data_IF_423402789019
#
_entry.id   IF_423402789019
#
_cell.length_a   1.000
_cell.length_b   1.000
_cell.length_c   1.000
_cell.angle_alpha   90.00
_cell.angle_beta   90.00
_cell.angle_gamma   90.00
#
_symmetry.space_group_name_H-M   'P 1'
#
loop_
_entity.id
_entity.type
_entity.pdbx_description
1 polymer ?
#
# COMPACT_ATOMS: atom_id res chain seq x y z
N UNK A 1 9.19 -2.31 -38.30
CA UNK A 1 8.64 -1.98 -37.58
C UNK A 1 7.75 -3.66 -37.16
N UNK A 2 7.70 -4.70 -36.78
CA UNK A 2 6.78 -5.72 -36.42
C UNK A 2 5.12 -4.93 -36.21
N UNK A 3 4.53 -5.08 -37.42
CA UNK A 3 2.93 -4.18 -37.05
C UNK A 3 2.18 -5.31 -35.94
N UNK A 4 1.96 -4.44 -34.88
CA UNK A 4 1.32 -4.22 -33.83
C UNK A 4 0.08 -5.23 -34.35
N UNK A 5 -0.48 -5.98 -33.80
CA UNK A 5 -1.52 -6.59 -34.05
C UNK A 5 -2.45 -6.78 -32.98
N UNK A 6 -3.87 -5.90 -33.44
CA UNK A 6 -5.17 -6.02 -32.15
C UNK A 6 -5.34 -7.43 -31.96
N UNK A 7 -5.59 -7.82 -30.64
CA UNK A 7 -5.85 -9.18 -30.02
C UNK A 7 -7.16 -9.32 -29.73
N UNK A 8 -7.71 -8.47 -28.75
CA UNK A 8 -8.45 -7.84 -28.75
C UNK A 8 -9.59 -6.29 -28.86
N UNK A 9 -11.08 -6.22 -29.20
CA UNK A 9 -11.83 -5.29 -28.88
C UNK A 9 -13.11 -5.51 -27.78
N UNK A 10 -13.25 -4.75 -27.52
CA UNK A 10 -14.22 -4.65 -26.38
C UNK A 10 -15.47 -3.76 -25.45
N UNK A 11 -16.71 -3.91 -25.55
CA UNK A 11 -16.98 -2.33 -24.32
C UNK A 11 -16.85 -2.60 -23.31
N UNK A 12 -16.42 -2.37 -22.20
CA UNK A 12 -16.61 -2.47 -20.85
C UNK A 12 -16.99 -1.05 -20.45
N UNK A 13 -18.66 -1.11 -19.55
CA UNK A 13 -19.44 0.02 -18.97
C UNK A 13 -19.04 0.92 -20.18
N UNK A 14 -19.00 2.82 -19.93
CA UNK A 14 -18.96 3.77 -20.82
C UNK A 14 -17.80 3.55 -21.45
N UNK A 15 -16.73 3.09 -21.85
CA UNK A 15 -15.56 3.07 -22.44
C UNK A 15 -15.81 2.05 -23.48
N UNK A 16 -14.62 1.67 -23.97
CA UNK A 16 -13.96 0.79 -24.94
C UNK A 16 -12.59 0.68 -24.72
N UNK A 17 -12.31 -0.71 -25.00
CA UNK A 17 -10.81 -1.11 -24.54
C UNK A 17 -10.18 -1.69 -26.16
N UNK A 18 -8.45 -1.76 -26.52
CA UNK A 18 -8.16 -2.90 -27.56
C UNK A 18 -7.04 -2.80 -26.99
N UNK A 19 -6.75 -3.81 -26.93
CA UNK A 19 -5.15 -5.07 -26.38
C UNK A 19 -4.67 -5.15 -27.50
N UNK A 20 -3.51 -4.74 -27.80
CA UNK A 20 -2.76 -5.33 -28.97
C UNK A 20 -1.51 -6.30 -28.23
N UNK A 21 -0.72 -7.21 -29.31
CA UNK A 21 0.41 -8.10 -29.35
C UNK A 21 1.50 -8.00 -28.60
N UNK A 22 1.73 -6.35 -28.45
CA UNK A 22 2.73 -6.07 -27.43
C UNK A 22 2.53 -5.56 -25.92
N UNK A 23 1.38 -5.83 -25.84
CA UNK A 23 0.91 -5.45 -24.47
C UNK A 23 -0.19 -4.29 -23.73
N UNK A 24 0.05 -3.40 -25.56
CA UNK A 24 -0.32 -1.95 -25.33
C UNK A 24 -1.79 -2.31 -25.14
N UNK A 25 -2.63 -1.40 -24.17
CA UNK A 25 -3.47 -1.23 -23.89
C UNK A 25 -4.39 0.00 -24.23
N UNK A 26 -5.25 0.36 -25.12
CA UNK A 26 -5.95 1.93 -25.02
C UNK A 26 -7.42 1.21 -24.83
N UNK A 27 -7.80 2.57 -24.22
CA UNK A 27 -9.33 3.04 -23.67
C UNK A 27 -9.62 4.47 -24.38
N UNK A 28 -11.26 4.16 -25.13
CA UNK A 28 -11.63 5.43 -25.54
C UNK A 28 -12.76 5.32 -24.81
N UNK A 29 -13.12 6.92 -24.46
CA UNK A 29 -14.34 7.06 -23.81
C UNK A 29 -14.85 8.87 -24.70
N UNK A 30 -16.14 9.28 -24.97
CA UNK A 30 -16.57 10.34 -24.86
C UNK A 30 -16.41 11.10 -23.54
N UNK A 31 -16.42 10.43 -22.49
CA UNK A 31 -16.76 11.17 -21.00
C UNK A 31 -15.46 11.24 -20.93
N UNK A 32 -15.53 12.05 -19.94
CA UNK A 32 -14.07 12.43 -18.80
C UNK A 32 -13.44 11.60 -17.98
N UNK A 33 -14.63 10.18 -17.28
CA UNK A 33 -14.28 9.37 -16.70
C UNK A 33 -14.61 8.72 -17.02
N UNK A 34 -14.08 7.03 -16.43
CA UNK A 34 -13.75 6.01 -16.82
C UNK A 34 -14.84 4.81 -15.85
N UNK A 35 -15.59 4.35 -16.55
CA UNK A 35 -16.80 3.84 -15.34
C UNK A 35 -16.74 2.07 -15.84
N UNK A 36 -16.13 1.70 -15.01
CA UNK A 36 -16.07 -0.39 -15.86
C UNK A 36 -17.37 -0.86 -15.48
N UNK A 37 -17.71 -1.99 -15.94
CA UNK A 37 -18.74 -2.66 -15.86
C UNK A 37 -18.12 -4.17 -15.20
N UNK A 38 -17.06 -4.45 -15.63
CA UNK A 38 -16.21 -5.94 -15.04
C UNK A 38 -14.69 -5.28 -14.85
N UNK A 39 -13.87 -6.45 -14.39
CA UNK A 39 -12.24 -6.23 -14.34
C UNK A 39 -11.68 -6.40 -15.60
N UNK A 40 -10.99 -5.46 -16.11
CA UNK A 40 -9.94 -5.58 -17.16
C UNK A 40 -8.89 -6.78 -16.70
N UNK A 41 -8.34 -6.97 -15.91
CA UNK A 41 -7.42 -7.27 -15.01
C UNK A 41 -7.44 -8.17 -14.05
N UNK A 42 -7.41 -9.46 -13.70
CA UNK A 42 -7.53 -10.18 -12.88
C UNK A 42 -6.45 -10.74 -12.35
N UNK A 43 -5.62 -10.09 -11.22
CA UNK A 43 -4.75 -10.98 -10.32
C UNK A 43 -5.07 -12.10 -9.52
N UNK A 44 -4.89 -13.72 -10.37
CA UNK A 44 -5.45 -15.17 -9.92
C UNK A 44 -4.76 -15.62 -9.09
N UNK A 45 -4.63 -16.08 -7.95
CA UNK A 45 -3.98 -16.76 -7.00
C UNK A 45 -4.49 -18.41 -7.15
N UNK A 46 -3.90 -19.23 -8.40
CA UNK A 46 -4.57 -20.30 -8.35
C UNK A 46 -3.76 -21.93 -8.09
N UNK A 47 -2.52 -20.81 -6.89
CA UNK A 47 -2.02 -22.29 -5.79
C UNK A 47 -0.98 -21.44 -4.81
N UNK A 48 -1.36 -22.03 -3.88
CA UNK A 48 -0.25 -21.99 -2.58
C UNK A 48 1.24 -22.36 -2.69
N UNK A 49 1.25 -23.67 -3.48
CA UNK A 49 2.42 -24.74 -3.85
C UNK A 49 3.76 -24.15 -4.45
N UNK A 50 5.00 -23.63 -3.75
CA UNK A 50 6.15 -23.14 -4.13
C UNK A 50 7.44 -23.95 -3.43
N UNK A 51 7.96 -24.16 -3.79
CA UNK A 51 9.15 -25.17 -3.18
C UNK A 51 10.72 -24.20 -2.48
N UNK A 52 10.37 -23.18 -3.31
CA UNK A 52 11.62 -21.90 -2.77
C UNK A 52 11.49 -21.13 -1.59
N UNK A 53 10.46 -21.12 -0.65
CA UNK A 53 10.29 -20.75 0.63
C UNK A 53 10.45 -19.48 0.58
N UNK A 54 10.78 -18.16 -0.59
CA UNK A 54 11.21 -17.08 -0.54
C UNK A 54 11.06 -16.29 1.12
N UNK A 55 11.82 -16.12 1.81
CA UNK A 55 11.62 -14.89 3.17
C UNK A 55 10.83 -14.11 2.76
N UNK A 56 11.01 -12.98 2.23
CA UNK A 56 9.71 -12.00 1.58
C UNK A 56 8.70 -12.49 1.44
N UNK A 57 8.04 -13.77 0.81
CA UNK A 57 6.75 -14.14 0.44
C UNK A 57 5.81 -13.57 1.12
N UNK A 58 4.87 -12.77 0.77
CA UNK A 58 3.75 -12.30 1.54
C UNK A 58 2.43 -13.63 1.10
N UNK A 59 2.27 -14.25 0.58
CA UNK A 59 1.40 -15.13 0.24
C UNK A 59 1.74 -16.46 1.09
N UNK A 60 2.79 -16.47 1.42
CA UNK A 60 3.37 -17.43 2.58
C UNK A 60 3.46 -18.80 1.62
N UNK A 61 3.73 -19.25 0.44
CA UNK A 61 3.36 -20.27 -0.47
C UNK A 61 4.57 -21.21 0.63
N UNK A 62 4.08 -22.50 0.04
CA UNK A 62 5.24 -23.69 0.64
C UNK A 62 5.05 -25.36 -0.32
N UNK A 63 6.00 -25.62 -0.08
CA UNK A 63 5.87 -26.91 -0.86
C UNK A 63 4.73 -27.63 -0.81
N UNK A 64 4.43 -27.72 0.42
CA UNK A 64 2.82 -28.56 1.21
C UNK A 64 1.52 -27.74 0.76
N UNK A 65 1.82 -26.07 0.32
CA UNK A 65 0.52 -25.47 -0.16
C UNK A 65 -0.54 -26.02 -0.98
N UNK A 66 -1.98 -25.79 -0.78
CA UNK A 66 -2.61 -26.11 -1.83
C UNK A 66 -3.15 -25.88 -3.43
N UNK A 67 -4.03 -26.26 -3.73
CA UNK A 67 -3.97 -25.66 -5.21
C UNK A 67 -5.87 -25.17 -5.51
N UNK A 68 -5.66 -24.35 -6.11
CA UNK A 68 -7.05 -23.97 -6.09
C UNK A 68 -8.41 -24.84 -7.07
N UNK A 69 -9.16 -24.74 -7.74
CA UNK A 69 -10.08 -25.42 -8.51
C UNK A 69 -10.14 -24.53 -9.48
N UNK A 70 -10.54 -24.87 -10.82
CA UNK A 70 -10.73 -24.58 -11.88
C UNK A 70 -11.98 -24.85 -12.54
N UNK A 71 -13.22 -25.15 -11.70
CA UNK A 71 -14.78 -25.87 -11.87
C UNK A 71 -15.68 -24.31 -11.62
N UNK A 72 -14.89 -23.10 -10.77
CA UNK A 72 -15.98 -21.98 -10.74
C UNK A 72 -16.69 -21.82 -11.86
N UNK A 73 -17.98 -21.04 -11.55
CA UNK A 73 -18.69 -21.28 -12.44
C UNK A 73 -18.52 -19.90 -13.41
N UNK A 74 -17.84 -18.90 -12.19
CA UNK A 74 -17.71 -17.31 -12.88
C UNK A 74 -16.48 -17.02 -13.73
N UNK A 75 -15.65 -18.26 -14.56
CA UNK A 75 -14.74 -18.70 -15.10
C UNK A 75 -15.32 -18.25 -16.20
N UNK A 76 -16.99 -19.27 -16.52
CA UNK A 76 -17.71 -18.86 -17.83
C UNK A 76 -18.41 -17.72 -17.77
N UNK A 77 -18.34 -16.53 -17.04
CA UNK A 77 -18.96 -15.48 -17.48
C UNK A 77 -18.07 -14.42 -17.59
N UNK A 78 -16.68 -14.67 -18.01
CA UNK A 78 -15.59 -13.82 -18.05
C UNK A 78 -15.81 -13.55 -19.13
N UNK A 79 -15.50 -11.83 -19.75
CA UNK A 79 -15.59 -11.52 -20.54
C UNK A 79 -14.10 -11.24 -21.58
N UNK A 80 -14.56 -11.59 -23.11
CA UNK A 80 -13.45 -11.89 -23.99
C UNK A 80 -12.53 -10.84 -23.77
N UNK A 81 -10.94 -10.55 -23.84
CA UNK A 81 -10.53 -9.93 -23.58
C UNK A 81 -9.90 -9.55 -22.06
N UNK A 82 -10.60 -10.03 -20.95
CA UNK A 82 -10.54 -10.06 -19.78
C UNK A 82 -8.59 -10.58 -19.70
N UNK A 83 -8.18 -10.00 -18.97
CA UNK A 83 -6.80 -10.11 -18.52
C UNK A 83 -6.45 -11.09 -17.19
N UNK A 84 -5.75 -12.28 -17.12
CA UNK A 84 -5.17 -13.11 -16.13
C UNK A 84 -3.65 -13.06 -16.06
N UNK A 85 -3.64 -12.32 -14.63
CA UNK A 85 -2.41 -12.15 -14.10
C UNK A 85 -2.38 -13.94 -12.95
N UNK A 86 -2.03 -14.84 -14.21
CA UNK A 86 -1.68 -15.85 -12.56
C UNK A 86 -0.47 -16.25 -12.19
N UNK A 87 -0.97 -16.21 -10.77
CA UNK A 87 0.36 -16.78 -9.54
C UNK A 87 0.22 -16.69 -8.15
N UNK A 88 0.46 -16.62 -7.30
CA UNK A 88 0.54 -16.93 -5.84
C UNK A 88 1.63 -17.82 -5.51
N UNK A 89 1.90 -18.68 -5.96
CA UNK A 89 3.06 -20.07 -5.57
C UNK A 89 3.63 -19.88 -7.12
N UNK A 90 4.03 -21.23 -7.49
CA UNK A 90 4.42 -21.48 -8.68
C UNK A 90 3.51 -21.92 -9.27
N UNK A 91 3.16 -21.20 -10.48
CA UNK A 91 1.83 -21.75 -10.99
C UNK A 91 2.42 -22.82 -12.12
N UNK A 92 3.63 -23.23 -11.93
CA UNK A 92 3.66 -24.52 -13.27
C UNK A 92 3.66 -25.93 -12.11
N UNK A 93 3.44 -25.47 -11.02
CA UNK A 93 3.36 -27.00 -9.96
C UNK A 93 1.98 -27.02 -9.92
N UNK A 94 0.93 -26.31 -10.80
CA UNK A 94 -0.53 -26.62 -11.10
C UNK A 94 -0.72 -27.88 -11.98
N UNK A 95 -1.53 -29.02 -11.54
CA UNK A 95 -1.42 -30.11 -12.73
C UNK A 95 -2.38 -29.66 -14.05
N UNK A 96 -3.22 -29.08 -13.11
CA UNK A 96 -4.44 -28.66 -14.41
C UNK A 96 -4.41 -27.19 -14.97
N UNK A 97 -2.84 -26.62 -14.92
CA UNK A 97 -2.64 -25.17 -15.56
C UNK A 97 -2.97 -25.30 -17.34
N UNK A 98 -2.37 -26.11 -17.98
CA UNK A 98 -2.25 -26.27 -19.33
C UNK A 98 -3.73 -26.59 -19.57
N UNK A 99 -4.59 -27.81 -19.35
CA UNK A 99 -5.79 -27.77 -19.52
C UNK A 99 -6.75 -25.96 -19.26
N UNK A 100 -6.15 -25.71 -18.61
CA UNK A 100 -7.10 -24.24 -18.00
C UNK A 100 -6.79 -23.45 -18.76
N UNK A 101 -5.97 -22.75 -18.91
CA UNK A 101 -4.99 -22.08 -20.14
C UNK A 101 -5.68 -21.79 -21.39
N UNK A 102 -5.89 -23.56 -21.95
CA UNK A 102 -6.34 -23.69 -23.10
C UNK A 102 -7.96 -23.62 -23.43
N UNK A 103 -8.65 -23.79 -22.04
CA UNK A 103 -10.13 -23.28 -21.42
C UNK A 103 -10.28 -21.65 -22.17
N UNK A 104 -9.39 -21.14 -20.95
CA UNK A 104 -9.24 -19.47 -21.44
C UNK A 104 -8.97 -18.87 -22.79
N UNK A 105 -8.09 -19.31 -23.53
CA UNK A 105 -7.80 -19.29 -25.26
C UNK A 105 -9.10 -19.58 -25.71
N UNK A 106 -10.04 -20.84 -25.35
CA UNK A 106 -10.68 -20.31 -26.54
C UNK A 106 -11.74 -19.60 -25.80
N UNK A 107 -11.92 -19.17 -25.09
CA UNK A 107 -12.95 -17.89 -24.09
C UNK A 107 -12.38 -16.58 -24.70
N UNK A 108 -11.13 -16.52 -25.40
CA UNK A 108 -10.65 -15.58 -25.67
C UNK A 108 -10.14 -14.65 -24.41
N UNK A 109 -9.98 -15.14 -23.58
CA UNK A 109 -9.15 -14.50 -22.25
C UNK A 109 -7.66 -14.51 -22.35
N UNK A 110 -7.04 -13.54 -22.32
CA UNK A 110 -5.53 -13.49 -22.38
C UNK A 110 -5.06 -13.68 -20.73
N UNK A 111 -4.29 -14.96 -20.78
CA UNK A 111 -3.74 -15.64 -19.62
C UNK A 111 -2.14 -14.85 -19.53
N UNK A 112 -1.62 -14.84 -18.18
CA UNK A 112 -0.26 -14.13 -18.40
C UNK A 112 0.17 -15.20 -17.07
N UNK A 113 1.51 -14.82 -16.76
CA UNK A 113 2.22 -15.43 -15.88
C UNK A 113 3.40 -15.41 -14.75
N UNK A 114 3.43 -14.98 -13.43
CA UNK A 114 4.41 -14.63 -12.97
C UNK A 114 5.15 -15.94 -12.63
N UNK A 115 6.22 -16.04 -12.92
CA UNK A 115 7.56 -17.22 -12.67
C UNK A 115 8.23 -16.97 -11.77
N UNK A 116 9.29 -16.93 -10.94
CA UNK A 116 10.42 -16.98 -10.25
C UNK A 116 12.06 -16.90 -11.29
N UNK A 117 12.64 -16.22 -11.06
CA UNK A 117 13.95 -16.93 -12.33
C UNK A 117 14.52 -18.22 -11.99
N UNK A 118 14.84 -18.56 -10.50
CA UNK A 118 14.89 -20.37 -10.59
C UNK A 118 13.99 -20.88 -11.32
N UNK A 119 12.71 -21.07 -11.50
CA UNK A 119 11.38 -21.92 -11.98
C UNK A 119 11.44 -21.23 -13.51
N UNK A 120 11.98 -19.97 -13.62
CA UNK A 120 11.88 -19.92 -15.00
C UNK A 120 12.91 -20.41 -15.89
N UNK A 121 14.79 -21.20 -15.27
CA UNK A 121 15.45 -21.69 -15.84
C UNK A 121 14.78 -23.02 -15.78
N UNK A 122 14.19 -23.66 -14.64
CA UNK A 122 13.93 -25.18 -14.64
C UNK A 122 13.00 -25.77 -15.23
N UNK A 123 12.04 -24.76 -15.95
CA UNK A 123 10.85 -25.09 -16.75
C UNK A 123 10.73 -23.92 -17.60
N UNK A 124 11.81 -23.34 -18.87
CA UNK A 124 11.89 -22.38 -20.19
C UNK A 124 11.82 -23.54 -21.22
N UNK A 125 11.48 -24.80 -21.20
CA UNK A 125 10.84 -25.25 -22.31
C UNK A 125 9.36 -25.37 -22.22
N UNK A 126 8.74 -25.81 -20.78
CA UNK A 126 7.53 -25.22 -21.03
C UNK A 126 6.97 -24.10 -21.06
N UNK A 127 7.54 -22.56 -20.65
CA UNK A 127 7.30 -21.96 -20.61
C UNK A 127 7.21 -21.19 -22.24
N UNK A 128 8.53 -21.90 -22.93
CA UNK A 128 8.23 -21.24 -24.04
C UNK A 128 7.21 -21.81 -24.97
N UNK A 129 6.75 -23.12 -24.92
CA UNK A 129 6.01 -23.69 -25.36
C UNK A 129 4.40 -22.91 -24.96
N UNK A 130 4.28 -22.52 -23.31
CA UNK A 130 3.21 -22.06 -23.49
C UNK A 130 3.15 -20.66 -24.40
N UNK A 131 4.16 -20.26 -24.77
CA UNK A 131 4.64 -18.55 -25.13
C UNK A 131 4.30 -19.11 -26.77
N UNK A 132 4.71 -19.97 -27.76
CA UNK A 132 4.36 -20.23 -28.75
C UNK A 132 3.46 -20.81 -28.66
N UNK A 133 2.25 -21.53 -28.48
CA UNK A 133 1.19 -22.24 -28.56
C UNK A 133 0.43 -20.67 -28.45
N UNK A 134 0.76 -19.65 -27.95
CA UNK A 134 -0.25 -18.51 -27.27
C UNK A 134 -1.28 -18.61 -25.92
N UNK A 135 -0.72 -19.75 -25.22
CA UNK A 135 -1.50 -20.23 -23.89
C UNK A 135 -1.36 -18.90 -22.96
N UNK A 136 -0.13 -18.59 -23.00
CA UNK A 136 0.57 -17.61 -22.33
C UNK A 136 0.84 -16.19 -22.81
N UNK A 137 0.79 -15.09 -23.13
CA UNK A 137 0.94 -13.97 -23.93
C UNK A 137 1.95 -13.23 -22.94
N UNK A 138 1.93 -12.64 -21.95
CA UNK A 138 3.06 -12.35 -20.85
C UNK A 138 3.43 -12.88 -20.09
N UNK A 139 4.98 -12.96 -19.62
CA UNK A 139 5.68 -13.60 -18.55
C UNK A 139 6.32 -12.78 -17.41
N UNK A 140 5.83 -12.44 -16.22
CA UNK A 140 6.54 -11.55 -15.19
C UNK A 140 7.53 -12.57 -14.46
N UNK A 141 8.74 -12.14 -14.71
CA UNK A 141 9.89 -12.69 -14.00
C UNK A 141 10.47 -12.23 -12.79
N UNK A 142 10.07 -13.16 -11.71
CA UNK A 142 10.48 -12.24 -10.46
C UNK A 142 11.96 -12.38 -10.21
N UNK A 143 12.93 -11.37 -10.21
CA UNK A 143 14.59 -10.70 -9.93
C UNK A 143 14.69 -10.68 -8.73
N UNK A 144 14.76 -11.71 -8.03
CA UNK A 144 15.48 -11.05 -6.67
C UNK A 144 17.32 -10.63 -6.17
N UNK A 145 17.62 -12.06 -6.88
CA UNK A 145 19.26 -12.56 -6.56
C UNK A 145 20.23 -12.16 -7.57
N UNK A 146 21.27 -12.23 -7.69
CA UNK A 146 22.44 -12.38 -8.70
C UNK A 146 22.90 -13.88 -9.04
N UNK A 147 21.48 -14.22 -9.23
CA UNK A 147 21.29 -16.11 -9.85
C UNK A 147 20.99 -15.93 -11.15
N UNK A 148 21.06 -16.77 -12.25
CA UNK A 148 20.56 -16.90 -13.47
C UNK A 148 20.38 -15.29 -14.36
N UNK A 149 20.92 -14.36 -13.86
CA UNK A 149 20.28 -12.98 -14.44
C UNK A 149 20.62 -13.28 -15.82
N UNK A 150 22.16 -14.02 -16.67
CA UNK A 150 22.12 -13.84 -18.01
C UNK A 150 21.16 -14.59 -18.62
N UNK A 151 20.50 -15.91 -18.41
CA UNK A 151 19.82 -16.71 -18.66
C UNK A 151 17.73 -16.24 -18.71
N UNK A 152 18.01 -15.57 -17.67
CA UNK A 152 16.84 -14.40 -17.37
C UNK A 152 16.89 -13.39 -18.79
N UNK A 153 17.84 -12.42 -18.65
CA UNK A 153 18.34 -11.43 -19.96
C UNK A 153 17.96 -12.41 -21.25
N UNK A 154 18.54 -13.48 -21.45
CA UNK A 154 18.22 -14.09 -22.78
C UNK A 154 16.94 -14.21 -23.11
N UNK A 155 16.41 -15.03 -22.38
CA UNK A 155 14.84 -15.75 -22.22
C UNK A 155 13.93 -14.54 -22.40
N UNK A 156 14.08 -12.80 -21.68
CA UNK A 156 13.89 -11.76 -21.98
C UNK A 156 13.34 -11.44 -23.59
N UNK A 157 14.94 -11.03 -23.78
CA UNK A 157 14.86 -10.77 -25.06
C UNK A 157 14.42 -11.36 -26.37
N UNK A 158 15.07 -12.73 -25.99
CA UNK A 158 13.93 -13.67 -26.74
C UNK A 158 12.60 -13.14 -27.38
N UNK A 159 11.62 -13.01 -25.94
CA UNK A 159 10.12 -12.94 -26.02
C UNK A 159 10.06 -11.47 -25.00
N UNK A 160 9.49 -10.62 -26.39
CA UNK A 160 9.09 -9.05 -26.15
C UNK A 160 8.17 -8.89 -24.83
N UNK A 161 7.41 -9.48 -24.70
CA UNK A 161 6.36 -9.35 -23.75
C UNK A 161 6.56 -10.14 -22.18
N UNK A 162 8.27 -10.20 -21.97
CA UNK A 162 8.41 -10.71 -20.55
C UNK A 162 8.75 -9.27 -19.85
N UNK A 163 8.26 -9.30 -18.66
CA UNK A 163 8.60 -8.27 -17.78
C UNK A 163 9.16 -8.71 -16.47
N UNK A 164 10.47 -7.68 -16.02
CA UNK A 164 10.96 -8.54 -15.03
C UNK A 164 10.78 -7.74 -13.93
N UNK A 165 10.02 -8.39 -12.54
CA UNK A 165 9.52 -8.39 -11.53
C UNK A 165 10.60 -7.86 -10.35
N UNK A 166 10.66 -6.74 -9.75
CA UNK A 166 11.69 -6.64 -8.56
C UNK A 166 10.86 -5.95 -7.56
N UNK A 167 11.27 -5.97 -6.13
CA UNK A 167 10.33 -5.67 -5.23
C UNK A 167 11.76 -4.67 -4.41
N UNK A 168 10.62 -3.41 -4.19
CA UNK A 168 11.34 -2.21 -3.02
C UNK A 168 11.79 -2.86 -2.13
N UNK A 169 13.08 -2.86 -1.87
CA UNK A 169 13.60 -2.68 -0.65
C UNK A 169 14.50 -4.57 -0.48
N UNK A 170 13.82 -5.15 -1.49
CA UNK A 170 14.88 -6.26 -1.87
C UNK A 170 15.69 -6.64 -2.72
N UNK A 171 15.85 -6.00 -4.14
CA UNK A 171 16.24 -5.90 -4.67
C UNK A 171 17.62 -4.98 -4.59
N UNK A 172 18.74 -6.17 -4.91
CA UNK A 172 20.43 -5.30 -4.85
C UNK A 172 20.46 -4.54 -5.76
N UNK A 173 21.41 -3.13 -5.67
CA UNK A 173 22.14 -2.30 -6.81
C UNK A 173 22.56 -3.09 -7.55
N UNK A 174 24.00 -3.88 -7.38
CA UNK A 174 24.26 -5.23 -8.24
C UNK A 174 23.70 -6.06 -9.39
N UNK A 175 22.57 -6.29 -9.00
CA UNK A 175 21.21 -7.00 -9.39
C UNK A 175 20.94 -5.79 -10.59
N UNK A 176 20.76 -5.15 -10.13
CA UNK A 176 20.24 -4.26 -11.28
C UNK A 176 20.67 -3.77 -12.36
N UNK A 177 22.04 -3.22 -11.93
CA UNK A 177 22.96 -3.00 -12.61
C UNK A 177 23.51 -4.16 -13.86
N UNK A 178 23.45 -4.90 -13.42
CA UNK A 178 23.22 -6.28 -14.54
C UNK A 178 22.38 -6.02 -15.75
N UNK A 179 20.69 -6.02 -15.20
CA UNK A 179 19.89 -5.91 -15.81
C UNK A 179 19.97 -4.58 -16.69
N UNK A 180 20.28 -3.60 -16.46
CA UNK A 180 20.32 -2.33 -16.80
C UNK A 180 20.93 -2.10 -18.36
N UNK A 181 20.22 -1.52 -19.52
CA UNK A 181 20.75 -1.31 -20.74
C UNK A 181 20.57 -2.49 -21.80
N UNK A 182 19.96 -3.37 -21.26
CA UNK A 182 20.01 -4.88 -21.71
C UNK A 182 18.70 -4.71 -22.74
N UNK A 183 17.77 -3.60 -22.80
CA UNK A 183 16.48 -4.08 -23.52
C UNK A 183 15.58 -4.72 -23.23
N UNK A 184 15.57 -4.36 -21.67
CA UNK A 184 14.14 -5.22 -21.50
C UNK A 184 13.20 -4.46 -20.62
N UNK A 185 11.82 -4.53 -20.15
CA UNK A 185 10.86 -4.50 -19.29
C UNK A 185 11.09 -4.35 -18.04
N UNK A 186 10.82 -3.54 -17.16
CA UNK A 186 11.04 -3.64 -15.33
C UNK A 186 9.70 -3.47 -15.20
N UNK A 187 8.99 -4.31 -13.92
CA UNK A 187 7.75 -3.69 -12.82
C UNK A 187 8.51 -3.55 -11.85
N UNK A 188 8.22 -2.30 -11.25
CA UNK A 188 8.68 -2.70 -9.85
C UNK A 188 7.49 -2.68 -9.02
N UNK A 189 7.49 -4.02 -7.98
CA UNK A 189 6.65 -4.38 -7.07
C UNK A 189 6.41 -3.19 -5.44
N UNK A 190 6.09 -2.85 -5.34
CA UNK A 190 5.70 -2.94 -3.25
C UNK A 190 6.43 -3.43 -2.67
N UNK A 191 6.74 -3.08 -1.42
CA UNK A 191 7.15 -4.38 -0.34
C UNK A 191 5.94 -4.47 0.33
N UNK A 192 5.58 -5.55 0.23
CA UNK A 192 3.94 -6.44 1.28
C UNK A 192 4.62 -6.60 2.38
N UNK A 193 4.60 -5.67 3.74
CA UNK A 193 4.48 -6.33 5.08
C UNK A 193 3.70 -7.53 6.11
N UNK A 194 3.32 -8.70 5.32
CA UNK A 194 2.60 -9.36 5.16
C UNK A 194 2.97 -10.34 5.19
N UNK A 195 2.45 -11.77 5.52
CA UNK A 195 3.10 -13.25 5.21
C UNK A 195 4.18 -13.52 5.85
N UNK A 196 5.63 -13.93 5.25
CA UNK A 196 6.72 -13.86 5.73
C UNK A 196 7.35 -12.97 5.57
N UNK A 197 7.00 -11.73 5.10
CA UNK A 197 7.55 -10.43 4.99
C UNK A 197 7.75 -9.67 6.01
N UNK A 198 6.69 -9.70 6.64
CA UNK A 198 6.55 -9.18 7.85
C UNK A 198 8.01 -8.89 9.34
N UNK A 199 8.72 -10.01 9.02
CA UNK A 199 9.57 -9.93 9.81
C UNK A 199 11.08 -9.95 8.86
N UNK A 200 10.59 -9.78 7.56
CA UNK A 200 12.54 -9.71 6.94
C UNK A 200 12.93 -8.01 6.86
N UNK A 201 11.73 -7.24 6.64
CA UNK A 201 12.36 -5.89 6.26
C UNK A 201 12.61 -5.18 7.52
N UNK A 202 12.75 -6.13 8.72
CA UNK A 202 12.69 -4.89 10.18
C UNK A 202 14.07 -5.18 10.59
N UNK A 203 15.58 -5.48 9.73
CA UNK A 203 17.04 -4.99 10.12
C UNK A 203 17.92 -5.27 8.86
N UNK A 204 17.70 -5.41 7.53
CA UNK A 204 18.68 -5.26 6.73
C UNK A 204 18.44 -4.43 5.69
N UNK A 205 17.39 -3.99 5.15
CA UNK A 205 16.89 -3.44 3.45
C UNK A 205 16.52 -2.14 3.88
N UNK A 206 17.20 -1.24 4.56
CA UNK A 206 16.67 0.26 4.21
C UNK A 206 17.61 1.16 3.05
N UNK A 207 18.89 -0.17 3.07
CA UNK A 207 19.50 0.72 2.16
C UNK A 207 19.13 0.66 0.79
N UNK A 208 18.76 -0.88 0.39
CA UNK A 208 18.21 -0.63 -0.84
C UNK A 208 17.21 0.11 -1.37
N UNK A 209 15.73 -0.04 -0.16
CA UNK A 209 14.80 1.00 -0.70
C UNK A 209 15.40 2.18 -0.83
N UNK A 210 16.31 2.75 -0.39
CA UNK A 210 16.79 4.16 -0.24
C UNK A 210 17.30 4.68 -1.38
N UNK A 211 18.24 3.45 -1.63
CA UNK A 211 18.71 3.96 -3.19
C UNK A 211 17.82 3.15 -4.17
N UNK A 212 16.97 2.30 -4.37
CA UNK A 212 15.79 2.39 -5.34
C UNK A 212 14.95 3.64 -5.43
N UNK A 213 14.94 4.59 -4.03
CA UNK A 213 13.76 5.62 -4.09
C UNK A 213 14.80 7.09 -4.63
N UNK A 214 15.94 7.04 -4.36
CA UNK A 214 17.20 8.29 -4.68
C UNK A 214 17.11 7.93 -6.28
N UNK A 215 17.22 6.85 -6.71
CA UNK A 215 17.78 7.30 -7.97
C UNK A 215 16.77 6.52 -8.98
N UNK A 216 15.49 5.91 -8.49
CA UNK A 216 14.44 5.38 -9.60
C UNK A 216 14.40 6.11 -10.88
N UNK A 217 14.47 7.66 -10.92
CA UNK A 217 14.44 8.22 -12.42
C UNK A 217 15.67 7.96 -13.06
N UNK A 218 16.67 7.75 -12.63
CA UNK A 218 18.10 7.51 -13.30
C UNK A 218 17.78 6.31 -14.10
N UNK A 219 17.44 4.87 -12.84
CA UNK A 219 17.55 3.39 -12.91
C UNK A 219 16.30 3.45 -14.33
N UNK A 220 15.20 4.01 -14.39
CA UNK A 220 14.09 4.18 -15.36
C UNK A 220 14.79 4.37 -17.17
N UNK A 221 15.83 5.17 -16.82
CA UNK A 221 16.08 5.61 -18.50
C UNK A 221 17.06 4.29 -19.12
N UNK A 222 17.46 3.45 -18.04
CA UNK A 222 18.13 2.05 -18.05
C UNK A 222 17.31 0.91 -18.98
N UNK A 223 15.90 0.77 -19.33
CA UNK A 223 15.14 0.36 -19.24
C UNK A 223 13.91 0.63 -21.15
N UNK A 224 13.65 0.13 -21.47
CA UNK A 224 12.57 0.36 -22.58
C UNK A 224 11.41 0.91 -21.56
N UNK A 225 10.82 -0.24 -20.58
CA UNK A 225 9.48 0.21 -19.75
C UNK A 225 9.80 0.07 -18.78
N UNK A 226 9.65 1.09 -17.62
CA UNK A 226 9.59 0.11 -16.35
C UNK A 226 7.65 1.12 -15.62
N UNK A 227 7.30 -0.09 -14.89
CA UNK A 227 5.99 -0.13 -14.74
C UNK A 227 6.10 -0.51 -13.06
N UNK A 228 4.80 0.73 -12.31
CA UNK A 228 4.78 0.15 -10.96
C UNK A 228 3.23 -0.06 -10.47
N UNK A 229 3.35 -1.07 -9.75
CA UNK A 229 2.29 -1.29 -8.44
C UNK A 229 1.81 -0.03 -8.14
N UNK A 230 0.44 -0.04 -7.91
CA UNK A 230 0.22 1.05 -6.82
C UNK A 230 0.59 1.19 -5.70
N UNK A 231 1.07 0.33 -4.88
CA UNK A 231 1.75 -0.12 -3.76
C UNK A 231 3.11 0.62 -3.77
N UNK A 232 4.29 0.17 -5.37
CA UNK A 232 5.18 0.65 -5.64
C UNK A 232 5.67 2.22 -5.94
N UNK A 233 3.87 2.44 -6.10
CA UNK A 233 3.93 4.34 -6.77
C UNK A 233 3.80 5.23 -5.35
N UNK A 234 3.35 4.55 -4.06
CA UNK A 234 3.20 5.05 -2.58
C UNK A 234 4.51 4.96 -1.88
N UNK A 235 4.94 3.97 -2.22
CA UNK A 235 6.62 3.74 -1.38
C UNK A 235 7.50 4.31 -1.74
N UNK A 236 7.38 4.91 -2.99
CA UNK A 236 8.87 4.74 -3.77
C UNK A 236 8.03 6.73 -4.15
N UNK A 237 6.81 7.38 -3.50
CA UNK A 237 6.32 8.38 -3.84
C UNK A 237 6.76 9.05 -5.52
N UNK A 238 5.96 7.97 -6.31
CA UNK A 238 6.22 8.49 -7.77
C UNK A 238 5.48 9.80 -8.34
N UNK A 239 3.96 10.15 -7.49
CA UNK A 239 3.42 10.92 -7.84
C UNK A 239 4.13 12.16 -7.96
N UNK A 240 4.96 12.55 -6.98
CA UNK A 240 5.45 13.54 -7.06
C UNK A 240 7.18 13.59 -7.58
N UNK A 241 7.47 12.47 -8.44
CA UNK A 241 8.75 12.43 -9.34
C UNK A 241 8.20 12.02 -10.76
N UNK A 242 7.24 12.36 -11.50
CA UNK A 242 6.65 11.93 -12.68
C UNK A 242 6.01 13.09 -13.07
N UNK A 243 6.32 14.26 -14.16
CA UNK A 243 5.24 14.97 -14.87
C UNK A 243 4.23 14.41 -15.34
N UNK A 244 3.34 14.99 -15.22
CA UNK A 244 1.61 14.63 -16.13
C UNK A 244 1.53 13.16 -15.49
N UNK A 245 1.83 12.78 -13.99
CA UNK A 245 1.74 11.70 -13.45
C UNK A 245 -0.44 10.85 -13.61
N UNK A 246 -1.10 12.06 -13.79
CA UNK A 246 -2.02 11.23 -14.10
C UNK A 246 -2.70 11.07 -15.15
N UNK A 247 -1.75 11.27 -16.25
CA UNK A 247 -1.70 11.08 -17.71
C UNK A 247 -0.92 9.28 -18.26
N UNK A 248 -0.12 9.22 -17.02
CA UNK A 248 0.70 8.07 -17.18
C UNK A 248 0.18 6.81 -15.78
N UNK A 249 -1.04 7.27 -14.99
CA UNK A 249 -1.83 6.33 -14.33
C UNK A 249 -3.07 5.65 -14.64
N UNK A 250 -2.82 4.92 -14.84
CA UNK A 250 -4.14 3.92 -14.96
C UNK A 250 -4.93 3.32 -14.44
N UNK A 251 -5.20 4.07 -13.16
CA UNK A 251 -6.26 4.11 -11.81
C UNK A 251 -5.45 2.72 -10.43
N UNK A 252 -6.36 3.13 -9.75
CA UNK A 252 -6.38 2.73 -8.23
C UNK A 252 -6.47 1.32 -8.53
N UNK A 253 -6.15 0.16 -7.44
CA UNK A 253 -6.98 -0.98 -6.86
C UNK A 253 -8.40 -1.18 -7.12
N UNK A 254 -9.48 -1.82 -7.78
CA UNK A 254 -10.38 -1.90 -8.07
C UNK A 254 -11.06 -1.07 -9.27
N UNK A 255 -10.51 0.13 -9.58
CA UNK A 255 -11.06 0.73 -10.65
C UNK A 255 -11.60 -0.11 -12.18
N UNK A 256 -10.17 -0.99 -12.29
CA UNK A 256 -10.38 -1.94 -13.41
C UNK A 256 -9.68 -3.34 -13.03
N UNK A 257 -9.62 -3.20 -11.71
CA UNK A 257 -8.96 -4.18 -11.73
C UNK A 257 -9.43 -5.63 -10.28
N UNK A 258 -9.09 -6.55 -10.25
CA UNK A 258 -9.50 -6.91 -8.66
C UNK A 258 -8.49 -8.39 -8.31
N UNK A 259 -8.73 -8.81 -7.07
CA UNK A 259 -8.08 -9.75 -6.75
C UNK A 259 -8.91 -11.33 -6.45
N UNK A 260 -8.19 -12.09 -7.01
CA UNK A 260 -9.12 -13.72 -6.77
C UNK A 260 -8.12 -14.50 -6.02
N UNK A 261 -8.49 -15.37 -4.83
CA UNK A 261 -7.31 -16.49 -4.12
C UNK A 261 -8.37 -17.71 -4.17
N UNK A 262 -8.15 -18.22 -5.19
CA UNK A 262 -8.79 -20.12 -5.71
C UNK A 262 -8.46 -20.99 -4.50
N UNK A 263 -7.24 -20.90 -3.80
CA UNK A 263 -6.83 -21.27 -2.65
C UNK A 263 -7.73 -21.38 -1.42
N UNK A 264 -8.23 -20.01 -0.86
CA UNK A 264 -9.15 -19.74 -0.25
C UNK A 264 -10.90 -19.42 -0.66
N UNK A 265 -10.77 -19.87 -1.97
CA UNK A 265 -12.07 -19.69 -2.39
C UNK A 265 -12.63 -17.73 -2.11
N UNK A 266 -11.62 -16.86 -2.14
CA UNK A 266 -12.04 -15.83 -1.81
C UNK A 266 -12.16 -14.77 -3.13
N UNK A 267 -12.22 -13.52 -3.16
CA UNK A 267 -11.75 -12.28 -3.68
C UNK A 267 -11.98 -11.14 -3.33
N UNK A 268 -10.96 -9.86 -3.39
CA UNK A 268 -10.86 -9.11 -2.68
C UNK A 268 -10.34 -7.46 -3.89
N UNK A 269 -10.43 -6.55 -3.25
CA UNK A 269 -9.76 -5.47 -4.34
C UNK A 269 -8.72 -5.39 -4.62
N UNK A 270 -7.56 -5.55 -3.49
CA UNK A 270 -6.27 -6.78 -4.03
C UNK A 270 -5.86 -7.80 -3.13
N UNK A 271 -4.88 -8.69 -3.62
CA UNK A 271 -3.59 -9.50 -3.01
C UNK A 271 -3.49 -8.99 -1.45
N UNK A 272 -3.42 -7.61 -1.16
CA UNK A 272 -3.24 -7.30 0.11
C UNK A 272 -4.50 -6.38 0.78
N UNK A 273 -5.56 -6.67 0.24
CA UNK A 273 -6.76 -5.96 0.97
C UNK A 273 -7.30 -7.26 2.01
N UNK A 274 -7.84 -6.21 3.68
CA UNK A 274 -8.02 -7.20 4.32
C UNK A 274 -9.66 -7.96 3.98
N UNK A 275 -10.54 -7.06 3.78
CA UNK A 275 -11.31 -6.56 2.99
C UNK A 275 -11.77 -8.18 2.10
N UNK A 276 -12.46 -9.45 2.65
CA UNK A 276 -12.47 -10.64 1.74
C UNK A 276 -13.93 -10.71 1.40
N UNK A 277 -14.19 -11.13 0.14
CA UNK A 277 -15.40 -11.65 0.02
C UNK A 277 -15.74 -13.30 -0.95
N UNK A 278 -16.91 -14.21 -0.08
CA UNK A 278 -16.26 -15.66 -0.87
C UNK A 278 -16.83 -15.84 -2.21
N UNK A 279 -16.04 -16.76 -2.86
CA UNK A 279 -16.58 -16.64 -4.35
C UNK A 279 -17.94 -16.79 -4.83
N UNK A 280 -18.02 -15.70 -5.68
CA UNK A 280 -19.85 -16.26 -6.57
C UNK A 280 -19.46 -16.58 -8.07
N UNK A 281 -20.72 -17.32 -8.23
CA UNK A 281 -20.88 -17.61 -9.89
C UNK A 281 -20.42 -17.00 -10.79
N UNK A 282 -20.77 -15.41 -10.88
CA UNK A 282 -20.66 -14.58 -11.59
C UNK A 282 -19.38 -13.51 -11.58
N UNK A 283 -18.53 -13.24 -12.48
CA UNK A 283 -17.08 -12.16 -12.20
C UNK A 283 -18.10 -10.77 -12.22
N UNK A 284 -18.93 -10.36 -12.80
CA UNK A 284 -19.74 -8.86 -12.48
C UNK A 284 -19.87 -8.55 -11.28
N UNK A 285 -21.05 -9.72 -11.02
CA UNK A 285 -21.66 -9.43 -9.51
C UNK A 285 -20.16 -9.40 -8.62
N UNK A 286 -19.46 -10.16 -8.47
CA UNK A 286 -18.32 -10.15 -7.55
C UNK A 286 -17.36 -8.48 -8.09
N UNK A 287 -17.37 -8.50 -9.04
CA UNK A 287 -16.37 -6.68 -9.32
C UNK A 287 -17.59 -5.73 -9.05
N UNK A 288 -18.57 -5.49 -8.99
CA UNK A 288 -19.63 -4.91 -8.64
C UNK A 288 -19.54 -5.13 -7.09
N UNK A 289 -19.34 -6.05 -6.35
CA UNK A 289 -18.98 -6.23 -4.64
C UNK A 289 -17.52 -5.43 -4.12
N UNK A 290 -16.79 -5.91 -5.53
CA UNK A 290 -15.18 -4.67 -5.37
C UNK A 290 -15.36 -3.32 -5.37
N UNK A 291 -16.32 -2.75 -6.20
CA UNK A 291 -16.52 -1.24 -6.84
C UNK A 291 -17.30 -1.29 -5.04
N UNK A 292 -18.40 -1.50 -4.61
CA UNK A 292 -19.46 -1.23 -3.53
C UNK A 292 -18.05 -0.94 -2.52
N UNK A 293 -17.38 -2.05 -2.19
CA UNK A 293 -16.61 -1.96 -1.14
C UNK A 293 -15.64 -0.79 -0.61
N UNK A 294 -14.84 -0.81 -1.65
CA UNK A 294 -14.37 0.64 -2.25
C UNK A 294 -14.94 1.99 -1.85
N UNK A 295 -16.26 2.09 -2.11
CA UNK A 295 -17.21 3.41 -2.16
C UNK A 295 -17.81 3.11 -0.14
N UNK A 296 -18.18 1.94 -0.39
CA UNK A 296 -18.11 1.80 1.07
C UNK A 296 -16.89 2.51 2.05
N UNK A 297 -15.75 2.19 1.65
CA UNK A 297 -14.51 2.40 2.49
C UNK A 297 -14.52 4.02 2.18
N UNK A 298 -14.91 4.74 1.22
CA UNK A 298 -14.83 6.23 1.25
C UNK A 298 -15.63 6.69 1.61
N UNK A 299 -17.07 6.18 1.64
CA UNK A 299 -17.96 6.86 2.62
C UNK A 299 -18.29 6.76 3.66
N UNK A 300 -17.55 5.51 4.35
CA UNK A 300 -17.10 5.76 5.92
C UNK A 300 -15.89 6.76 5.97
N UNK A 301 -14.98 6.90 5.10
CA UNK A 301 -14.15 7.95 5.02
C UNK A 301 -14.55 9.87 4.60
N UNK A 302 -15.79 9.58 4.15
CA UNK A 302 -16.61 10.61 3.49
C UNK A 302 -18.39 11.16 4.13
N UNK A 303 -18.91 10.33 4.83
CA UNK A 303 -20.08 10.63 5.54
C UNK A 303 -19.21 11.20 6.91
N UNK A 304 -19.20 12.41 6.54
CA UNK A 304 -19.32 13.52 6.91
C UNK A 304 -20.03 14.99 6.33
N UNK A 305 -20.82 15.04 5.58
CA UNK A 305 -21.41 16.16 4.98
C UNK A 305 -22.91 15.92 5.09
N UNK A 306 -23.33 16.15 6.68
CA UNK A 306 -23.95 17.45 6.87
C UNK A 306 -23.12 18.16 7.42
N UNK A 307 -23.42 19.73 6.92
CA UNK A 307 -22.42 20.63 8.08
C UNK A 307 -22.25 20.87 9.34
N UNK A 308 -21.28 20.86 9.75
CA UNK A 308 -20.59 20.90 11.60
C UNK A 308 -20.96 19.19 12.18
N UNK A 309 -20.09 18.69 12.16
CA UNK A 309 -19.32 17.48 12.84
C UNK A 309 -18.60 16.38 12.12
N UNK A 310 -17.47 16.71 12.08
CA UNK A 310 -16.43 15.63 11.24
C UNK A 310 -15.29 14.88 12.23
N UNK A 311 -16.55 13.92 12.75
CA UNK A 311 -15.14 12.68 14.28
C UNK A 311 -14.68 11.83 13.11
N UNK A 312 -13.59 12.11 13.05
CA UNK A 312 -12.31 10.76 12.91
C UNK A 312 -12.60 9.64 13.83
N UNK A 313 -12.69 8.46 13.08
CA UNK A 313 -11.97 7.61 13.72
C UNK A 313 -11.62 6.17 12.63
N UNK A 314 -10.47 6.00 13.11
CA UNK A 314 -9.62 5.03 11.84
C UNK A 314 -8.75 4.81 14.36
N UNK A 315 -9.41 4.16 14.88
CA UNK A 315 -8.77 3.47 15.84
C UNK A 315 -8.53 2.16 15.45
N UNK A 316 -7.43 1.32 15.19
CA UNK A 316 -7.59 -0.49 14.57
C UNK A 316 -8.25 -0.49 15.66
N UNK A 317 -8.60 -2.06 15.92
CA UNK A 317 -9.12 -2.69 16.80
C UNK A 317 -8.23 -3.75 17.75
N UNK A 318 -6.71 -3.35 17.69
CA UNK A 318 -6.05 -4.11 19.23
C UNK A 318 -5.05 -2.68 19.91
N UNK A 319 -5.30 -1.48 19.91
CA UNK A 319 -4.94 -0.25 21.12
C UNK A 319 -5.78 0.76 21.05
N UNK A 320 -6.37 0.06 22.21
CA UNK A 320 -7.68 1.02 23.01
C UNK A 320 -6.80 1.18 24.70
N UNK A 321 -6.02 2.47 24.88
CA UNK A 321 -5.96 2.89 26.18
C UNK A 321 -7.10 3.30 26.69
N UNK A 322 -7.30 2.81 28.04
CA UNK A 322 -7.96 3.39 28.58
C UNK A 322 -7.56 4.21 30.20
N UNK A 323 -8.38 5.09 30.17
CA UNK A 323 -8.07 6.02 31.51
C UNK A 323 -8.92 5.95 32.58
N UNK A 324 -8.30 5.54 33.68
CA UNK A 324 -9.08 5.90 34.97
C UNK A 324 -9.32 6.67 35.83
N UNK A 325 -9.79 7.30 36.21
CA UNK A 325 -9.55 8.69 37.39
C UNK A 325 -9.85 7.96 38.73
N UNK A 326 -8.74 8.00 39.64
CA UNK A 326 -8.60 7.65 40.96
C UNK A 326 -9.13 8.56 41.63
N UNK A 327 -10.78 8.58 42.47
CA UNK A 327 -10.89 9.97 43.06
C UNK A 327 -10.04 9.69 44.70
N UNK A 328 -9.33 8.98 44.93
CA UNK A 328 -8.84 9.00 46.26
C UNK A 328 -7.84 9.29 46.34
N UNK A 329 -6.90 9.19 44.72
CA UNK A 329 -5.78 9.83 45.27
C UNK A 329 -5.82 10.95 44.09
N UNK A 330 -6.18 10.90 43.30
CA UNK A 330 -6.39 12.22 42.61
C UNK A 330 -5.37 11.80 41.33
N UNK A 331 -5.43 11.16 40.99
CA UNK A 331 -4.12 10.65 40.05
C UNK A 331 -5.26 9.65 38.52
N UNK A 332 -4.30 9.90 37.91
CA UNK A 332 -5.02 9.23 36.11
C UNK A 332 -4.24 8.11 36.08
N UNK A 333 -5.02 6.46 36.13
CA UNK A 333 -4.35 5.69 36.06
C UNK A 333 -4.20 5.18 34.42
N UNK A 334 -3.34 4.68 33.65
CA UNK A 334 -3.24 3.90 32.42
C UNK A 334 -3.10 2.66 32.62
N UNK A 335 -3.93 1.52 31.71
CA UNK A 335 -3.76 0.02 31.95
C UNK A 335 -4.64 -0.40 30.19
N UNK A 336 -3.39 -0.97 29.47
CA UNK A 336 -4.07 -1.84 28.16
C UNK A 336 -4.41 -2.52 28.48
N UNK A 337 -6.04 -3.08 28.44
CA UNK A 337 -6.38 -4.12 28.14
C UNK A 337 -7.62 -4.13 27.39
N UNK A 338 -8.14 -5.33 26.59
CA UNK A 338 -9.10 -5.88 26.13
C UNK A 338 -10.32 -5.28 25.88
N UNK A 339 -10.53 -4.76 25.15
CA UNK A 339 -12.49 -4.39 24.23
C UNK A 339 -13.29 -5.78 24.39
N UNK A 340 -14.06 -5.52 25.88
CA UNK A 340 -15.42 -5.94 25.61
C UNK A 340 -16.67 -5.36 26.46
N UNK A 341 -16.41 -3.75 26.95
CA UNK A 341 -17.31 -3.51 27.40
C UNK A 341 -17.44 -2.36 27.19
N UNK A 342 -16.98 -1.45 26.33
CA UNK A 342 -17.39 0.15 26.71
C UNK A 342 -18.56 0.64 24.98
N UNK A 343 -19.67 -0.66 25.01
CA UNK A 343 -21.02 -0.69 24.52
C UNK A 343 -21.49 0.62 24.96
N UNK A 344 -21.56 0.90 26.80
CA UNK A 344 -22.66 1.37 27.63
C UNK A 344 -22.46 2.39 27.85
N UNK A 345 -21.60 3.57 27.52
CA UNK A 345 -21.66 4.63 28.64
C UNK A 345 -21.07 6.02 27.77
N UNK A 346 -20.94 6.03 26.17
CA UNK A 346 -20.17 6.94 25.78
C UNK A 346 -21.54 8.22 24.91
N UNK A 347 -22.20 9.09 26.21
CA UNK A 347 -23.36 10.14 25.90
C UNK A 347 -22.61 11.48 26.13
N UNK A 348 -21.84 11.63 26.07
CA UNK A 348 -20.91 12.79 26.71
C UNK A 348 -19.69 13.41 26.67
N UNK A 349 -19.10 14.06 25.95
CA UNK A 349 -17.45 14.59 26.04
C UNK A 349 -17.24 15.65 25.74
N UNK A 350 -16.58 16.80 26.13
CA UNK A 350 -16.26 18.22 26.92
C UNK A 350 -15.03 18.59 25.59
N UNK A 351 -15.54 20.04 25.52
CA UNK A 351 -14.80 21.07 24.37
C UNK A 351 -13.06 20.96 24.48
N UNK A 352 -12.65 21.16 25.61
CA UNK A 352 -11.17 21.01 25.26
C UNK A 352 -10.47 19.81 24.68
N UNK A 353 -11.00 18.87 24.52
CA UNK A 353 -10.60 16.99 23.75
C UNK A 353 -10.52 17.83 22.18
N UNK A 354 -11.34 18.68 21.73
CA UNK A 354 -11.76 19.07 20.37
C UNK A 354 -10.85 20.09 20.22
N UNK A 355 -10.56 20.51 20.92
CA UNK A 355 -9.05 21.93 20.10
C UNK A 355 -7.91 21.43 20.66
N UNK A 356 -7.61 20.43 21.31
CA UNK A 356 -6.47 19.23 21.03
C UNK A 356 -6.32 18.54 19.80
N UNK A 357 -7.12 18.15 19.87
CA UNK A 357 -7.35 17.25 18.01
C UNK A 357 -7.18 18.63 16.93
N UNK A 358 -8.11 19.48 17.04
CA UNK A 358 -7.50 20.76 16.30
C UNK A 358 -6.21 21.17 16.03
N UNK A 359 -5.57 21.53 16.69
CA UNK A 359 -4.00 21.91 16.94
C UNK A 359 -2.86 20.61 15.96
N UNK A 360 -3.52 19.33 16.33
CA UNK A 360 -2.71 18.29 15.39
C UNK A 360 -2.90 18.33 14.27
N UNK A 361 -3.87 18.89 13.60
CA UNK A 361 -4.44 18.85 12.16
C UNK A 361 -3.64 20.05 11.56
N UNK A 362 -3.41 20.94 11.96
CA UNK A 362 -2.63 22.65 11.94
C UNK A 362 -2.08 22.42 11.70
N UNK A 363 -0.88 22.24 12.15
CA UNK A 363 0.61 21.46 12.49
C UNK A 363 1.20 21.03 11.44
N UNK A 364 -0.17 20.20 10.99
CA UNK A 364 0.19 19.41 9.39
C UNK A 364 0.30 20.02 8.32
N UNK A 365 -0.82 20.81 8.65
CA UNK A 365 -1.01 21.58 7.21
C UNK A 365 -0.13 23.07 7.13
N UNK A 366 0.52 23.90 8.27
CA UNK A 366 1.32 24.77 8.09
C UNK A 366 2.91 24.29 7.90
N UNK A 367 3.67 22.74 7.84
CA UNK A 367 4.62 21.91 7.70
C UNK A 367 4.48 22.10 6.11
N UNK A 368 3.43 21.55 5.65
CA UNK A 368 3.18 21.66 4.02
C UNK A 368 3.40 22.68 3.34
N UNK A 369 2.98 23.99 3.85
CA UNK A 369 3.22 24.98 3.21
C UNK A 369 4.41 25.87 3.73
N UNK A 370 5.63 25.73 4.62
CA UNK A 370 6.78 26.09 5.23
C UNK A 370 7.46 25.37 4.34
N UNK A 371 7.75 24.04 4.05
CA UNK A 371 8.64 23.26 3.41
C UNK A 371 8.43 22.59 2.17
N UNK A 372 7.22 23.34 1.51
CA UNK A 372 6.74 22.20 0.03
C UNK A 372 6.56 23.04 -0.95
N UNK A 373 7.18 24.57 -1.38
CA UNK A 373 6.47 25.25 -2.55
C UNK A 373 7.91 26.05 -3.15
N UNK A 374 8.72 25.65 -4.03
CA UNK A 374 9.34 26.29 -5.03
C UNK A 374 9.98 27.29 -4.44
N UNK A 375 12.00 26.57 -4.99
CA UNK A 375 12.67 27.38 -5.63
C UNK A 375 12.95 27.82 -7.05
N UNK A 376 12.21 28.81 -7.55
CA UNK A 376 12.56 29.57 -8.29
C UNK A 376 12.11 30.63 -8.62
N UNK A 377 12.33 31.50 -8.38
CA UNK A 377 12.78 32.90 -8.72
C UNK A 377 12.71 33.91 -7.44
N UNK A 378 14.07 35.12 -7.47
CA UNK A 378 14.74 35.75 -6.80
C UNK A 378 14.18 36.86 -6.85
N UNK A 379 12.60 37.07 -6.27
CA UNK A 379 11.78 37.92 -5.41
C UNK A 379 12.07 37.92 -3.84
N UNK A 380 12.75 38.68 -3.23
CA UNK A 380 12.89 38.44 -1.92
C UNK A 380 11.39 38.98 -1.37
N UNK A 381 10.68 38.06 -0.88
CA UNK A 381 9.97 37.83 0.13
C UNK A 381 10.73 38.03 1.64
N UNK A 382 10.43 38.90 2.66
CA UNK A 382 10.73 38.62 3.39
C UNK A 382 9.83 37.80 4.37
N UNK A 383 10.54 37.21 4.91
CA UNK A 383 9.89 36.23 5.90
C UNK A 383 9.55 37.17 7.04
N UNK A 384 8.02 36.55 7.21
CA UNK A 384 8.03 37.43 8.50
C UNK A 384 8.07 37.03 9.84
N UNK A 385 8.45 37.73 10.69
CA UNK A 385 9.18 37.45 12.24
C UNK A 385 7.87 36.56 12.78
N UNK A 386 8.62 35.36 13.04
CA UNK A 386 7.40 34.82 14.43
C UNK A 386 6.11 35.41 15.05
N UNK A 387 6.45 36.50 15.66
CA UNK A 387 5.81 37.06 16.30
C UNK A 387 4.51 37.28 15.53
N UNK A 388 4.70 38.00 14.12
CA UNK A 388 3.55 38.16 13.04
C UNK A 388 2.55 36.82 12.79
N UNK A 389 2.94 35.75 12.89
CA UNK A 389 2.88 34.46 12.59
C UNK A 389 1.59 33.93 14.16
N UNK A 390 2.50 34.26 14.94
CA UNK A 390 1.70 34.00 16.50
C UNK A 390 0.38 34.92 16.59
N UNK A 391 0.98 36.34 16.31
CA UNK A 391 -0.34 37.07 16.24
C UNK A 391 -1.35 36.74 15.38
N UNK A 392 -0.89 36.59 13.98
CA UNK A 392 -2.33 35.98 12.54
C UNK A 392 -3.18 34.69 13.65
N UNK A 393 -2.04 33.83 14.33
CA UNK A 393 -3.47 32.58 15.19
C UNK A 393 -3.99 33.16 15.71
N UNK A 394 -3.31 33.97 16.74
CA UNK A 394 -4.29 34.48 17.69
C UNK A 394 -5.54 35.19 17.28
N UNK A 395 -5.53 36.16 16.29
CA UNK A 395 -6.19 36.38 15.67
C UNK A 395 -7.41 35.80 15.06
N UNK A 396 -6.89 34.94 14.37
CA UNK A 396 -7.89 33.43 13.79
C UNK A 396 -8.91 32.92 14.60
N UNK A 397 -8.09 32.76 15.92
CA UNK A 397 -9.13 31.86 17.05
C UNK A 397 -9.71 32.81 17.52
N UNK A 398 -9.45 34.64 17.45
CA UNK A 398 -10.58 34.91 18.35
C UNK A 398 -11.52 35.36 17.36
N UNK A 399 -11.31 35.48 16.30
CA UNK A 399 -12.58 35.49 15.02
C UNK A 399 -13.51 33.61 15.26
N UNK A 400 -12.77 32.76 15.42
CA UNK A 400 -13.56 31.83 15.22
C UNK A 400 -13.74 31.16 16.99
N UNK A 401 -13.42 31.49 18.07
CA UNK A 401 -13.56 30.77 19.66
C UNK A 401 -13.80 31.89 19.98
N UNK A 402 -14.74 31.59 21.31
CA UNK A 402 -15.07 32.71 22.08
C UNK A 402 -14.13 33.09 23.37
N UNK A 403 -12.84 32.99 23.61
CA UNK A 403 -11.76 33.05 24.66
C UNK A 403 -10.63 33.56 24.50
N UNK A 404 -10.36 32.87 23.19
CA UNK A 404 -8.83 32.94 22.36
C UNK A 404 -7.54 31.75 23.28
N UNK A 405 -6.36 32.50 22.58
CA UNK A 405 -5.41 31.13 23.33
C UNK A 405 -4.24 32.75 23.74
N UNK A 406 -3.85 31.87 24.55
CA UNK A 406 -2.50 32.70 25.31
C UNK A 406 -1.25 32.89 24.90
N UNK A 407 -0.24 33.60 24.62
CA UNK A 407 0.99 33.84 24.04
C UNK A 407 1.97 32.83 24.60
N UNK A 408 2.04 32.68 26.06
CA UNK A 408 2.58 32.40 26.72
C UNK A 408 2.92 30.94 26.63
N UNK A 409 1.44 30.18 26.21
CA UNK A 409 1.56 28.56 25.98
C UNK A 409 2.04 28.34 24.68
N UNK A 410 2.14 28.97 23.48
CA UNK A 410 2.17 29.20 22.16
C UNK A 410 4.23 29.19 22.37
N UNK A 411 4.33 29.82 22.64
CA UNK A 411 6.19 30.08 23.31
C UNK A 411 6.79 29.10 23.61
N UNK A 412 6.42 27.79 24.69
CA UNK A 412 7.10 26.72 25.13
C UNK A 412 7.08 25.94 24.34
N UNK A 413 6.27 25.42 23.20
CA UNK A 413 6.00 24.18 22.65
C UNK A 413 7.39 23.95 21.59
N UNK A 414 8.10 25.21 21.08
CA UNK A 414 8.89 25.52 19.56
C UNK A 414 9.98 24.12 19.23
N UNK A 415 10.53 23.98 20.41
CA UNK A 415 11.87 23.16 20.02
C UNK A 415 12.10 21.93 20.48
N UNK A 416 11.68 21.43 21.57
CA UNK A 416 11.51 19.85 22.01
C UNK A 416 10.59 19.14 21.47
N UNK A 417 9.54 19.16 20.87
CA UNK A 417 8.91 18.60 20.35
C UNK A 417 8.53 18.35 18.82
N UNK A 418 9.85 19.04 18.16
CA UNK A 418 10.18 19.03 16.81
C UNK A 418 11.43 18.18 16.87
N UNK A 419 12.34 17.81 17.84
CA UNK A 419 13.22 16.81 17.75
C UNK A 419 12.58 15.31 18.00
N UNK A 420 11.69 15.55 18.85
CA UNK A 420 11.20 13.97 19.39
C UNK A 420 10.07 13.97 18.23
N UNK A 421 9.55 14.66 17.19
CA UNK A 421 8.94 13.80 16.33
C UNK A 421 9.77 13.44 15.13
N UNK A 422 11.26 13.06 15.21
CA UNK A 422 12.32 12.73 13.73
C UNK A 422 12.79 11.71 14.25
N UNK A 423 13.07 11.07 15.13
CA UNK A 423 13.22 9.79 15.75
C UNK A 423 12.20 8.56 16.04
N UNK A 424 12.04 7.77 14.93
CA UNK A 424 11.15 6.50 15.20
C UNK A 424 11.69 5.35 16.76
N UNK A 425 10.56 4.83 16.83
CA UNK A 425 10.79 3.06 17.29
C UNK A 425 10.58 2.72 18.66
N UNK A 426 9.20 2.69 18.60
CA UNK A 426 9.01 2.09 20.32
C UNK A 426 9.07 0.97 21.19
N UNK A 427 10.06 0.47 21.81
CA UNK A 427 9.74 -0.74 22.59
C UNK A 427 11.10 -0.63 23.59
N UNK A 428 12.27 -0.22 22.97
CA UNK A 428 13.56 -0.75 23.48
C UNK A 428 13.51 1.08 24.50
N UNK A 429 13.13 2.14 23.85
CA UNK A 429 12.91 3.37 24.21
C UNK A 429 11.62 3.32 25.80
N UNK A 430 11.10 2.22 26.24
CA UNK A 430 10.48 2.19 27.50
C UNK A 430 11.36 1.91 28.20
N UNK A 431 12.14 1.18 28.11
CA UNK A 431 13.52 0.52 29.35
C UNK A 431 14.51 1.94 29.60
N UNK A 432 14.48 2.46 28.78
CA UNK A 432 15.26 3.72 29.07
C UNK A 432 14.52 4.63 29.43
N UNK A 433 13.48 5.29 29.12
CA UNK A 433 12.36 6.65 29.88
C UNK A 433 12.69 5.90 31.17
N UNK A 434 11.98 4.57 31.86
CA UNK A 434 11.52 3.95 32.95
C UNK A 434 12.96 4.41 33.85
N UNK A 435 13.98 4.28 33.19
CA UNK A 435 15.17 4.21 34.23
C UNK A 435 15.60 5.75 34.43
N UNK A 436 15.12 6.63 33.45
CA UNK A 436 15.49 7.97 33.30
C UNK A 436 14.26 8.93 34.33
N UNK A 437 13.15 8.53 34.22
CA UNK A 437 11.95 9.01 35.07
C UNK A 437 12.45 8.42 36.76
N UNK A 438 12.38 7.20 36.75
CA UNK A 438 13.06 7.05 38.44
C UNK A 438 14.10 8.00 38.55
N UNK A 439 14.92 7.87 37.91
CA UNK A 439 16.65 8.60 38.43
C UNK A 439 16.32 10.19 38.68
N UNK A 440 15.51 10.68 37.96
CA UNK A 440 15.26 11.78 38.31
C UNK A 440 14.34 12.68 39.21
N UNK A 441 13.52 11.55 40.08
CA UNK A 441 12.37 11.45 41.15
C UNK A 441 11.96 12.96 40.56
N UNK A 442 10.88 12.56 39.55
CA UNK A 442 9.65 13.48 39.45
C UNK A 442 8.81 13.39 40.35
N UNK A 443 8.52 14.35 41.25
CA UNK A 443 6.96 13.57 42.03
C UNK A 443 5.73 13.50 41.55
N UNK A 444 5.61 14.02 40.40
CA UNK A 444 4.36 13.90 39.44
C UNK A 444 3.98 12.86 38.17
N UNK A 445 5.20 11.75 38.04
CA UNK A 445 4.84 11.28 37.02
C UNK A 445 5.20 10.01 37.72
N UNK A 446 4.27 8.64 38.40
CA UNK A 446 4.93 7.43 38.62
C UNK A 446 4.67 6.64 37.48
N UNK A 447 5.59 5.41 37.09
CA UNK A 447 5.90 4.43 36.60
C UNK A 447 6.02 3.13 37.33
N UNK A 448 5.12 2.20 37.25
CA UNK A 448 5.22 0.62 37.59
C UNK A 448 5.50 -0.45 36.73
N UNK A 449 6.25 -1.24 36.69
CA UNK A 449 6.19 -2.22 35.88
C UNK A 449 5.51 -3.66 36.51
N UNK A 450 4.49 -3.86 36.00
CA UNK A 450 4.32 -5.55 35.95
C UNK A 450 4.80 -6.30 35.42
N UNK A 451 4.08 -7.90 35.18
CA UNK A 451 4.89 -8.78 34.96
C UNK A 451 4.46 -9.41 33.31
N UNK A 452 3.37 -8.36 33.07
CA UNK A 452 2.86 -8.34 31.92
C UNK A 452 2.83 -6.88 30.77
N UNK A 453 3.05 -5.69 31.76
CA UNK A 453 2.40 -4.46 31.39
C UNK A 453 3.25 -3.06 32.12
N UNK A 454 3.31 -2.11 31.74
CA UNK A 454 3.65 -1.02 32.26
C UNK A 454 2.00 0.03 32.91
N UNK A 455 2.23 0.18 33.99
CA UNK A 455 1.31 1.64 34.56
C UNK A 455 2.07 2.99 34.54
N UNK A 456 1.36 3.83 34.44
CA UNK A 456 1.52 5.47 34.41
C UNK A 456 0.79 5.86 34.97
N UNK A 457 1.11 6.68 36.36
CA UNK A 457 0.09 7.13 37.12
C UNK A 457 0.47 8.88 36.94
N UNK A 458 -0.02 9.64 36.56
CA UNK A 458 -0.04 11.01 36.62
C UNK A 458 -0.84 12.22 37.97
N UNK A 459 -0.06 13.27 37.75
CA UNK A 459 -1.10 13.40 39.07
C UNK A 459 -1.42 14.61 38.35
N UNK A 460 -2.91 15.20 39.03
CA UNK A 460 -3.99 16.24 38.52
C UNK A 460 -3.75 16.94 38.11
N UNK A 461 -2.97 17.89 38.60
CA UNK A 461 -2.52 19.16 39.10
C UNK A 461 -1.36 19.25 37.89
N UNK A 462 -0.64 18.26 36.98
CA UNK A 462 0.34 18.42 35.93
C UNK A 462 -0.86 18.61 34.71
N UNK A 463 -1.90 18.04 34.98
CA UNK A 463 -2.86 17.81 33.42
C UNK A 463 -3.51 19.26 33.66
N UNK A 464 -3.69 19.43 34.65
CA UNK A 464 -4.49 20.97 34.91
C UNK A 464 -3.94 21.98 34.70
N UNK A 465 -2.64 22.05 34.44
CA UNK A 465 -1.22 23.15 33.86
C UNK A 465 -0.79 23.50 34.83
N UNK A 466 -0.66 23.93 36.16
CA UNK A 466 -0.41 24.24 37.76
C UNK A 466 0.71 23.99 37.44
#
# INVERSE_FOLDING_TARGET
>A
MQQCKLLKEYQNGNYKVRIYSDGTKIRFSKDDELISEFPESIDLKITNRCDLRCPMCHEKSTPSGKNGSFDYPFFDTLVPGTELAIGGGNPLDHVDLVPFLKKMKEKGIICNITVNQIHLVRFKELIQKLIDEELVYGVGISVTKDLFVEEVIEFANKNSNCVIHVIVGIIEKKVLDKLSNKGLKLLILGYKYRGRGKFYLTEKNDVNKEYLFNNILEISKCFDIVSFDNMAIVQLRMKQKIANFDENFMGEDGDFTMYIDLVKKEFAVSSTSEDRFPLMDNIKDMFKKVKESIIEYHVEYYLSKDEDEILYSSLKEDDSFTFTFNEETREWEFCPLRLRDISRQLEKIDENLAIFITMGVFVEDLYREMFGLRIFEKKERKVEPVEDLINSLIEFTKDHYKHGVDKDFLLNLSIKEVENAYHCGYLDLVEEYYNDINNRNLDYIHIEKTEDDYIVRIKEEVLKGE
#
